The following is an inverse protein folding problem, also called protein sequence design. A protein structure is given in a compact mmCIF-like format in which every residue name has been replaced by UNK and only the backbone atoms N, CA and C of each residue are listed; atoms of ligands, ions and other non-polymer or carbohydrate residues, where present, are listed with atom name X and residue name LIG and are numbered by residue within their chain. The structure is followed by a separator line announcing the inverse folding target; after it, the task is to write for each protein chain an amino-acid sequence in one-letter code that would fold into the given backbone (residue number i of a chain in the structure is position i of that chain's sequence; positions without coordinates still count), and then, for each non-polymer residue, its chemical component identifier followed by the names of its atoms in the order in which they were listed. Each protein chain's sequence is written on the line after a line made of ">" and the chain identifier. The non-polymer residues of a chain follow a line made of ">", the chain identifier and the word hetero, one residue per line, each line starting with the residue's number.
data_IF_027392307304
#
_entry.id   IF_027392307304
#
_cell.length_a   1.000
_cell.length_b   1.000
_cell.length_c   1.000
_cell.angle_alpha   90.00
_cell.angle_beta   90.00
_cell.angle_gamma   90.00
#
_symmetry.space_group_name_H-M   'P 1'
#
loop_
_entity.id
_entity.type
_entity.pdbx_description
1 polymer ?
#
# COMPACT_ATOMS: atom_id res chain seq x y z
N UNK A 1 -4.88 -41.72 0.91
CA UNK A 1 -5.22 -41.80 2.15
C UNK A 1 -4.06 -41.23 3.11
N UNK A 2 -2.75 -41.40 3.17
CA UNK A 2 -1.86 -39.82 3.85
C UNK A 2 -2.25 -38.33 2.83
N UNK A 3 -2.79 -38.17 2.09
CA UNK A 3 -3.10 -36.92 1.41
C UNK A 3 -4.49 -36.37 2.13
N UNK A 4 -5.06 -37.56 2.54
CA UNK A 4 -6.81 -37.28 3.21
C UNK A 4 -6.67 -36.72 4.76
N UNK A 5 -5.11 -37.37 5.06
CA UNK A 5 -5.09 -36.98 6.48
C UNK A 5 -4.41 -35.68 7.10
N UNK A 6 -3.83 -35.37 5.56
CA UNK A 6 -2.95 -34.06 6.42
C UNK A 6 -3.95 -33.13 6.08
N UNK A 7 -4.96 -33.28 4.75
CA UNK A 7 -6.24 -32.00 4.55
C UNK A 7 -7.13 -32.26 5.64
N UNK A 8 -7.27 -33.46 6.38
CA UNK A 8 -8.19 -33.10 7.92
C UNK A 8 -7.33 -32.10 8.75
N UNK A 9 -5.93 -32.83 9.08
CA UNK A 9 -5.72 -32.41 9.95
C UNK A 9 -5.29 -30.56 9.58
N UNK A 10 -5.02 -30.29 8.24
CA UNK A 10 -4.60 -28.75 7.70
C UNK A 10 -6.07 -27.77 8.05
N UNK A 11 -7.27 -28.57 7.80
CA UNK A 11 -8.61 -28.35 7.77
C UNK A 11 -8.78 -27.67 9.70
N UNK A 12 -8.48 -28.87 10.31
CA UNK A 12 -8.93 -28.77 12.10
C UNK A 12 -7.65 -27.53 12.52
N UNK A 13 -6.35 -27.17 11.67
CA UNK A 13 -5.56 -26.04 12.15
C UNK A 13 -6.26 -25.02 11.95
N UNK A 14 -6.79 -24.54 10.07
CA UNK A 14 -7.30 -23.55 9.98
C UNK A 14 -8.39 -22.91 10.47
N UNK A 15 -9.50 -24.27 11.03
CA UNK A 15 -10.58 -23.86 11.83
C UNK A 15 -10.46 -23.38 13.05
N UNK A 16 -9.21 -23.81 14.10
CA UNK A 16 -9.07 -23.55 14.99
C UNK A 16 -8.29 -22.09 15.03
N UNK A 17 -7.73 -21.61 13.93
CA UNK A 17 -7.40 -20.87 13.25
C UNK A 17 -8.46 -19.61 13.40
N UNK A 18 -9.71 -19.64 12.20
CA UNK A 18 -10.41 -18.84 12.08
C UNK A 18 -11.31 -18.81 13.71
N UNK A 19 -11.55 -19.59 14.09
CA UNK A 19 -11.85 -19.65 15.88
C UNK A 19 -11.30 -18.67 16.45
N UNK A 20 -10.17 -18.39 16.33
CA UNK A 20 -9.21 -17.54 17.47
C UNK A 20 -8.86 -16.43 16.82
N UNK A 21 -9.64 -15.91 15.88
CA UNK A 21 -9.55 -14.91 15.15
C UNK A 21 -11.43 -14.55 15.30
N UNK A 22 -11.92 -15.03 15.10
CA UNK A 22 -13.33 -13.97 15.42
C UNK A 22 -13.51 -13.91 16.56
N UNK A 23 -13.01 -14.45 17.77
CA UNK A 23 -12.99 -13.91 19.27
C UNK A 23 -12.27 -12.77 19.15
N UNK A 24 -13.28 -11.69 19.91
CA UNK A 24 -12.40 -10.59 20.53
C UNK A 24 -11.35 -9.93 21.19
N UNK A 25 -11.13 -11.18 21.62
CA UNK A 25 -9.89 -10.96 22.39
C UNK A 25 -8.40 -11.45 21.56
N UNK A 26 -8.88 -12.26 20.63
CA UNK A 26 -7.81 -12.41 19.40
C UNK A 26 -6.97 -11.17 19.15
N UNK A 27 -7.94 -10.07 18.65
CA UNK A 27 -7.27 -8.88 17.84
C UNK A 27 -5.74 -8.87 17.92
N UNK A 28 -5.74 -8.10 19.48
CA UNK A 28 -4.55 -8.01 20.13
C UNK A 28 -3.03 -8.58 19.59
N UNK A 29 -3.34 -9.96 19.93
CA UNK A 29 -2.31 -11.01 19.92
C UNK A 29 -2.34 -11.34 18.15
N UNK A 30 -3.24 -11.26 17.44
CA UNK A 30 -3.03 -11.63 15.87
C UNK A 30 -2.76 -10.29 15.26
N UNK A 31 -3.00 -9.10 15.22
CA UNK A 31 -1.58 -7.84 15.24
C UNK A 31 -0.32 -8.02 15.22
N UNK A 32 0.26 -8.64 16.72
CA UNK A 32 1.39 -9.12 17.00
C UNK A 32 1.80 -10.24 15.45
N UNK A 33 1.17 -11.04 15.95
CA UNK A 33 1.12 -12.70 14.97
C UNK A 33 1.35 -11.88 13.10
N UNK A 34 0.59 -10.99 12.89
CA UNK A 34 0.59 -9.93 11.66
C UNK A 34 1.84 -9.43 11.52
N UNK A 35 2.20 -8.38 12.72
CA UNK A 35 3.34 -7.61 12.53
C UNK A 35 5.01 -8.30 12.26
N UNK A 36 4.40 -9.67 13.25
CA UNK A 36 5.86 -10.79 13.29
C UNK A 36 5.58 -10.98 11.79
N UNK A 37 4.87 -11.60 11.39
CA UNK A 37 4.88 -12.38 9.66
C UNK A 37 5.09 -11.03 8.63
N UNK A 38 4.99 -10.30 8.85
CA UNK A 38 4.93 -9.33 7.91
C UNK A 38 6.69 -8.61 8.31
N UNK A 39 7.11 -8.38 9.30
CA UNK A 39 8.63 -8.70 9.47
C UNK A 39 9.47 -9.43 8.85
N UNK A 40 9.07 -10.86 9.13
CA UNK A 40 9.81 -11.80 8.38
C UNK A 40 9.45 -12.67 7.16
N UNK A 41 8.50 -12.25 6.42
CA UNK A 41 8.22 -12.61 4.99
C UNK A 41 7.34 -11.31 4.39
N UNK A 42 7.62 -10.11 4.88
CA UNK A 42 6.48 -8.88 4.10
C UNK A 42 7.21 -8.52 2.83
N UNK A 43 6.27 -8.61 1.95
CA UNK A 43 6.34 -8.03 0.75
C UNK A 43 5.30 -8.33 0.03
N UNK A 44 4.38 -7.98 -0.97
CA UNK A 44 3.52 -8.29 -1.74
C UNK A 44 3.91 -8.76 -2.80
N UNK A 45 5.59 -8.90 -2.80
CA UNK A 45 6.28 -10.20 -3.54
C UNK A 45 6.59 -11.29 -2.75
N UNK A 46 7.16 -11.33 -1.55
CA UNK A 46 7.37 -12.21 -0.90
C UNK A 46 7.63 -13.97 -1.46
N UNK A 47 8.76 -14.11 -1.13
CA UNK A 47 8.19 -15.82 -1.31
C UNK A 47 7.27 -16.54 -1.05
N UNK A 48 7.18 -16.35 0.63
CA UNK A 48 6.11 -16.79 0.99
C UNK A 48 4.57 -16.35 0.22
N UNK A 49 4.83 -15.20 0.03
CA UNK A 49 3.04 -15.34 -0.44
C UNK A 49 2.97 -15.51 -1.77
N UNK A 50 4.23 -15.79 -2.89
CA UNK A 50 3.99 -16.66 -3.91
C UNK A 50 3.98 -18.11 -3.42
N UNK A 51 4.56 -18.98 -2.34
CA UNK A 51 4.91 -20.19 -2.10
C UNK A 51 3.24 -20.38 -1.19
N UNK A 52 2.51 -19.60 -0.70
CA UNK A 52 1.57 -19.66 -0.43
C UNK A 52 -0.19 -19.67 -1.57
N UNK A 53 0.66 -19.22 -2.74
CA UNK A 53 -0.24 -18.82 -4.01
C UNK A 53 0.07 -20.63 -4.46
N UNK A 54 1.29 -20.85 -4.43
CA UNK A 54 1.51 -22.20 -5.36
C UNK A 54 1.07 -23.32 -4.50
N UNK A 55 0.45 -22.92 -2.92
CA UNK A 55 -0.16 -24.22 -2.20
C UNK A 55 -1.67 -24.18 -2.10
N UNK A 56 -2.19 -22.82 -2.71
CA UNK A 56 -3.49 -22.89 -2.44
C UNK A 56 -3.84 -22.84 -4.48
N UNK A 57 -3.15 -23.04 -5.23
CA UNK A 57 -3.48 -23.52 -6.70
C UNK A 57 -3.96 -25.21 -6.53
N UNK A 58 -2.57 -25.63 -5.44
CA UNK A 58 -2.25 -27.11 -5.66
C UNK A 58 -3.38 -27.62 -5.19
N UNK A 59 -4.53 -27.00 -3.66
CA UNK A 59 -5.06 -27.42 -3.10
C UNK A 59 -6.18 -27.25 -3.91
N UNK A 60 -6.41 -26.37 -4.52
CA UNK A 60 -7.47 -26.38 -5.86
C UNK A 60 -7.53 -27.14 -7.01
N UNK A 61 -6.53 -27.69 -7.23
CA UNK A 61 -6.59 -28.79 -8.01
C UNK A 61 -6.83 -29.84 -7.91
N UNK A 62 -6.90 -30.42 -6.50
CA UNK A 62 -7.06 -31.29 -5.44
C UNK A 62 -8.87 -31.43 -5.47
N UNK A 63 -9.34 -29.84 -5.02
CA UNK A 63 -10.57 -29.59 -5.21
C UNK A 63 -11.05 -30.26 -6.78
N UNK A 64 -10.55 -29.72 -7.65
CA UNK A 64 -11.53 -29.90 -8.95
C UNK A 64 -11.29 -30.94 -9.54
N UNK A 65 -10.23 -32.14 -9.01
CA UNK A 65 -9.63 -33.76 -8.86
C UNK A 65 -10.86 -34.40 -8.65
N UNK A 66 -11.23 -33.87 -6.70
CA UNK A 66 -12.39 -34.29 -6.34
C UNK A 66 -13.64 -34.31 -6.69
N UNK A 67 -13.95 -32.72 -7.52
CA UNK A 67 -15.00 -32.51 -8.14
C UNK A 67 -15.76 -33.56 -9.33
N UNK A 68 -14.53 -33.55 -10.19
CA UNK A 68 -14.76 -33.90 -11.07
C UNK A 68 -14.90 -35.73 -11.40
N UNK A 69 -14.21 -36.60 -10.19
CA UNK A 69 -14.37 -37.64 -10.02
C UNK A 69 -15.82 -37.66 -9.31
N UNK A 70 -16.19 -36.83 -8.25
CA UNK A 70 -17.74 -36.71 -8.00
C UNK A 70 -18.78 -36.72 -9.00
N UNK A 71 -18.47 -36.34 -10.17
CA UNK A 71 -19.11 -36.03 -11.29
C UNK A 71 -19.62 -37.35 -11.95
N UNK A 72 -18.45 -37.75 -12.48
CA UNK A 72 -17.83 -38.73 -13.28
C UNK A 72 -18.79 -40.27 -12.50
N UNK A 73 -18.88 -40.58 -11.15
CA UNK A 73 -19.60 -40.97 -10.53
C UNK A 73 -21.10 -41.48 -10.50
N UNK A 74 -21.35 -39.94 -10.42
CA UNK A 74 -22.58 -39.47 -10.45
C UNK A 74 -23.55 -39.88 -11.80
N UNK A 75 -22.45 -39.23 -13.16
CA UNK A 75 -22.92 -39.90 -14.43
C UNK A 75 -23.27 -40.85 -14.97
N UNK A 76 -22.28 -42.03 -13.96
CA UNK A 76 -22.53 -43.35 -14.71
C UNK A 76 -23.49 -44.10 -14.32
N UNK A 77 -24.92 -43.68 -15.11
CA UNK A 77 -26.43 -44.52 -15.07
C UNK A 77 -26.03 -46.04 -14.70
N UNK A 78 -25.09 -46.59 -14.44
CA UNK A 78 -25.18 -48.01 -13.90
C UNK A 78 -25.48 -48.28 -12.79
N UNK A 79 -26.83 -49.06 -12.42
CA UNK A 79 -26.69 -49.27 -11.19
C UNK A 79 -25.52 -49.34 -10.21
N UNK A 80 -25.53 -48.61 -9.23
CA UNK A 80 -24.16 -48.10 -8.58
C UNK A 80 -23.77 -50.11 -7.35
N UNK A 81 -23.40 -50.69 -8.14
CA UNK A 81 -22.58 -52.00 -7.17
C UNK A 81 -22.40 -51.02 -5.97
N UNK A 82 -22.76 -52.27 -4.71
CA UNK A 82 -22.38 -51.20 -3.12
C UNK A 82 -20.60 -51.24 -3.53
N UNK A 83 -19.81 -51.59 -4.15
CA UNK A 83 -18.46 -51.12 -4.45
C UNK A 83 -18.46 -49.61 -5.00
N UNK A 84 -19.31 -48.96 -5.83
CA UNK A 84 -19.16 -48.60 -6.28
C UNK A 84 -19.69 -46.83 -5.68
N UNK A 85 -20.34 -47.39 -4.74
CA UNK A 85 -21.27 -46.41 -3.42
C UNK A 85 -20.15 -46.41 -2.73
N UNK A 86 -19.51 -46.73 -1.91
CA UNK A 86 -18.77 -46.77 -1.18
C UNK A 86 -17.82 -45.77 -1.77
N UNK A 87 -17.21 -46.13 -2.80
CA UNK A 87 -16.04 -45.16 -3.61
C UNK A 87 -16.46 -43.70 -3.62
N UNK A 88 -18.36 -43.60 -4.26
CA UNK A 88 -18.81 -42.45 -4.63
C UNK A 88 -18.93 -41.61 -2.94
N UNK A 89 -19.17 -42.33 -1.96
CA UNK A 89 -18.90 -41.51 -0.48
C UNK A 89 -17.88 -41.20 -0.28
N UNK A 90 -16.64 -41.97 -0.60
CA UNK A 90 -15.47 -41.43 -0.18
C UNK A 90 -15.18 -40.37 -0.73
N UNK A 91 -15.26 -40.07 -1.98
CA UNK A 91 -15.20 -38.85 -3.14
C UNK A 91 -15.77 -37.72 -2.44
N UNK A 92 -16.99 -37.84 -2.01
CA UNK A 92 -17.89 -36.42 -1.44
C UNK A 92 -17.28 -36.04 -0.29
N UNK A 93 -16.69 -36.56 0.69
CA UNK A 93 -16.04 -36.82 1.63
C UNK A 93 -14.49 -35.91 1.59
N UNK A 94 -14.24 -36.37 0.82
CA UNK A 94 -13.09 -35.93 0.25
C UNK A 94 -13.27 -34.46 -0.34
N UNK A 95 -13.84 -34.33 -1.09
CA UNK A 95 -14.44 -33.30 -2.23
C UNK A 95 -14.95 -31.76 -0.65
N UNK A 96 -15.67 -32.23 0.34
CA UNK A 96 -15.83 -31.20 1.46
C UNK A 96 -14.44 -31.00 1.96
N UNK A 97 -13.89 -32.27 2.69
CA UNK A 97 -12.59 -31.42 3.40
C UNK A 97 -11.66 -30.91 2.39
N UNK A 98 -11.26 -30.71 1.10
CA UNK A 98 -10.26 -30.07 0.47
C UNK A 98 -11.68 -28.50 -0.02
N UNK A 99 -13.18 -28.69 -0.23
CA UNK A 99 -13.13 -27.47 -0.32
C UNK A 99 -13.59 -26.61 1.07
N UNK A 100 -13.61 -27.30 1.91
CA UNK A 100 -13.63 -26.47 3.17
C UNK A 100 -12.04 -25.81 3.68
N UNK A 101 -11.00 -26.29 3.02
CA UNK A 101 -9.36 -26.14 3.24
C UNK A 101 -9.66 -25.04 2.50
N UNK A 102 -10.08 -25.39 1.20
CA UNK A 102 -9.50 -24.44 0.53
C UNK A 102 -10.69 -22.62 0.57
N UNK A 103 -11.70 -22.95 0.89
CA UNK A 103 -12.58 -21.87 1.52
C UNK A 103 -12.06 -20.96 2.90
N UNK A 104 -11.17 -21.69 3.98
CA UNK A 104 -10.92 -21.31 5.37
C UNK A 104 -9.13 -20.65 4.46
N UNK A 105 -8.44 -21.43 4.11
CA UNK A 105 -7.78 -20.81 3.43
C UNK A 105 -7.79 -18.94 2.75
N UNK A 106 -8.56 -19.14 1.73
CA UNK A 106 -9.04 -17.97 0.82
C UNK A 106 -9.33 -16.89 2.52
N UNK A 107 -10.29 -17.31 3.24
CA UNK A 107 -10.68 -16.43 4.26
C UNK A 107 -9.71 -16.10 4.70
N UNK A 108 -8.60 -16.85 5.51
CA UNK A 108 -7.37 -16.16 6.10
C UNK A 108 -6.62 -15.16 5.50
N UNK A 109 -6.31 -15.73 4.09
CA UNK A 109 -5.51 -14.44 3.29
C UNK A 109 -6.57 -13.40 2.61
N UNK A 110 -7.73 -13.65 3.03
CA UNK A 110 -8.71 -12.15 2.93
C UNK A 110 -8.52 -10.92 4.58
N UNK A 111 -8.42 -12.20 5.48
CA UNK A 111 -8.38 -11.30 6.70
C UNK A 111 -6.84 -10.63 6.62
N UNK A 112 -5.84 -12.04 6.78
CA UNK A 112 -4.28 -11.32 6.90
C UNK A 112 -4.44 -9.58 5.68
N UNK A 113 -4.29 -9.89 4.45
CA UNK A 113 -4.63 -8.53 3.91
C UNK A 113 -5.28 -7.78 4.44
N UNK A 114 -6.44 -8.03 4.91
CA UNK A 114 -7.38 -6.84 5.53
C UNK A 114 -6.75 -6.20 7.42
N UNK A 115 -6.11 -6.86 7.65
CA UNK A 115 -5.08 -6.31 8.73
C UNK A 115 -3.64 -5.74 8.52
N UNK A 116 -2.93 -6.50 7.56
CA UNK A 116 -2.58 -5.49 7.15
C UNK A 116 -1.96 -4.33 6.70
N UNK A 117 -3.93 -4.10 5.77
CA UNK A 117 -3.76 -2.69 5.10
C UNK A 117 -4.22 -1.95 6.45
N UNK A 118 -4.93 -2.25 7.54
CA UNK A 118 -5.32 -1.69 8.51
C UNK A 118 -4.45 -0.93 9.27
N UNK A 119 -2.66 -2.59 9.48
CA UNK A 119 -2.12 -1.72 10.50
C UNK A 119 -0.76 -0.74 9.61
N UNK A 120 -1.11 -0.86 8.40
CA UNK A 120 -0.33 0.39 7.28
C UNK A 120 -1.36 1.51 7.78
N UNK A 121 -2.62 1.68 8.04
CA UNK A 121 -3.05 2.84 8.03
C UNK A 121 -3.22 3.48 9.10
N UNK A 122 -3.19 2.80 10.34
CA UNK A 122 -2.55 3.22 11.65
C UNK A 122 -1.39 3.77 11.61
N UNK A 123 -0.63 3.63 10.90
CA UNK A 123 0.65 3.36 11.00
C UNK A 123 0.98 5.04 10.49
N UNK A 124 0.17 4.76 9.64
CA UNK A 124 -0.22 6.49 8.62
C UNK A 124 -0.77 7.63 8.96
N UNK A 125 -1.87 7.25 9.77
CA UNK A 125 -2.70 8.25 10.49
C UNK A 125 -2.06 8.57 12.01
N UNK A 126 -1.47 7.65 12.67
CA UNK A 126 -0.30 8.18 13.68
C UNK A 126 0.44 9.09 13.73
N UNK A 127 1.23 8.99 12.63
CA UNK A 127 2.09 9.73 11.93
C UNK A 127 1.47 11.13 11.60
N UNK A 128 0.12 11.07 10.88
CA UNK A 128 -0.24 12.37 10.63
C UNK A 128 -1.06 13.01 11.63
N UNK A 129 -1.17 12.46 12.62
CA UNK A 129 -1.63 13.16 13.85
C UNK A 129 -0.39 13.61 14.81
N UNK A 130 0.60 13.13 14.75
CA UNK A 130 1.85 13.62 15.30
C UNK A 130 2.20 14.70 14.85
N UNK A 131 2.26 14.54 12.96
CA UNK A 131 2.50 16.07 12.01
C UNK A 131 1.49 17.29 12.39
N UNK A 132 0.25 16.54 12.37
CA UNK A 132 -0.73 17.92 12.89
C UNK A 132 -0.82 18.46 13.77
N UNK A 133 -0.17 17.47 15.34
CA UNK A 133 0.42 18.00 16.59
C UNK A 133 1.35 19.13 16.73
N UNK A 134 2.14 18.43 15.91
CA UNK A 134 3.57 19.37 16.08
C UNK A 134 3.20 20.75 15.05
N UNK A 135 3.10 20.91 13.76
CA UNK A 135 2.20 21.73 13.41
C UNK A 135 1.48 22.76 14.06
N UNK A 136 -0.08 22.58 14.77
CA UNK A 136 -0.33 23.00 15.66
C UNK A 136 0.31 23.63 16.84
N UNK A 137 1.36 22.95 17.41
CA UNK A 137 2.09 23.56 18.64
C UNK A 137 3.51 24.55 17.92
N UNK A 138 3.61 24.38 16.84
CA UNK A 138 4.47 24.91 16.21
C UNK A 138 3.10 26.42 15.84
N UNK A 139 2.32 26.38 15.18
CA UNK A 139 1.24 27.17 14.71
C UNK A 139 1.34 28.48 16.37
N UNK A 140 0.83 27.41 17.74
CA UNK A 140 0.62 28.29 18.82
C UNK A 140 2.01 28.98 19.35
N UNK A 141 3.09 28.22 19.38
CA UNK A 141 4.14 29.26 19.03
C UNK A 141 4.48 30.60 18.67
N UNK A 142 4.58 30.23 17.22
CA UNK A 142 4.33 31.54 16.82
C UNK A 142 3.30 32.51 16.57
N UNK A 143 2.09 32.25 17.06
CA UNK A 143 0.92 32.94 18.03
C UNK A 143 1.99 34.14 19.27
N UNK A 144 2.32 33.22 19.94
CA UNK A 144 2.66 33.73 20.85
C UNK A 144 4.13 34.53 20.86
N UNK A 145 4.96 34.28 20.25
CA UNK A 145 6.23 35.04 19.60
C UNK A 145 5.14 36.22 18.60
N UNK A 146 4.56 36.03 18.20
CA UNK A 146 3.60 37.47 17.75
C UNK A 146 2.74 38.33 18.71
N UNK A 147 2.29 37.76 19.57
CA UNK A 147 1.99 38.83 20.74
C UNK A 147 3.33 39.29 21.18
N UNK A 148 3.98 38.68 21.85
CA UNK A 148 5.03 39.78 22.11
C UNK A 148 5.96 40.43 21.79
N UNK A 149 5.93 40.20 20.71
CA UNK A 149 6.73 41.66 19.40
C UNK A 149 6.01 42.41 19.25
N UNK A 150 4.27 42.02 19.38
CA UNK A 150 3.37 43.73 19.28
C UNK A 150 3.68 44.03 20.58
N UNK A 151 3.80 43.46 21.59
CA UNK A 151 3.81 43.69 22.93
C UNK A 151 5.07 44.79 23.39
N UNK A 152 5.60 44.57 22.96
CA UNK A 152 7.28 45.37 23.01
C UNK A 152 7.26 46.40 21.98
N UNK A 153 6.91 46.36 20.80
CA UNK A 153 6.46 47.72 19.82
C UNK A 153 5.59 48.19 20.28
N UNK A 154 4.68 48.24 20.86
CA UNK A 154 3.12 48.77 21.50
C UNK A 154 3.66 49.78 22.70
N UNK A 155 4.89 48.95 23.88
CA UNK A 155 5.52 49.58 25.01
C UNK A 155 6.79 50.55 24.42
N UNK A 156 7.46 49.94 22.99
CA UNK A 156 8.31 51.19 22.10
C UNK A 156 7.81 52.41 21.80
N UNK A 157 6.30 52.39 21.37
CA UNK A 157 5.88 53.15 20.47
C UNK A 157 5.01 53.93 21.60
N UNK A 158 4.78 54.03 22.83
CA UNK A 158 4.39 54.56 23.95
C UNK A 158 5.62 55.63 24.37
N UNK A 159 6.27 54.78 24.95
CA UNK A 159 7.75 55.10 24.84
C UNK A 159 8.44 56.67 24.16
N UNK A 160 8.55 56.42 22.64
CA UNK A 160 8.55 57.30 21.85
C UNK A 160 7.68 58.61 21.27
N UNK A 161 5.89 57.88 21.94
CA UNK A 161 5.64 58.59 21.83
C UNK A 161 4.81 60.31 22.93
N UNK A 162 5.82 59.87 23.76
CA UNK A 162 6.07 61.10 25.22
C UNK A 162 7.00 62.08 25.47
N UNK A 163 7.12 63.15 24.39
CA UNK A 163 8.12 63.74 24.75
C UNK A 163 8.42 65.59 23.24
N UNK A 164 6.98 65.94 23.93
CA UNK A 164 7.41 67.53 22.93
C UNK A 164 6.99 68.41 24.11
N UNK A 165 8.05 69.25 24.47
CA UNK A 165 8.08 70.14 24.88
C UNK A 165 7.36 70.80 26.64
N UNK A 166 8.56 71.18 27.01
CA UNK A 166 8.64 72.35 27.80
C UNK A 166 9.91 72.41 28.06
N UNK A 167 10.82 74.28 27.84
CA UNK A 167 11.94 74.73 28.41
C UNK A 167 11.98 75.03 29.77
N UNK A 168 13.15 75.24 30.26
CA UNK A 168 13.42 76.55 31.25
C UNK A 168 13.10 76.16 32.60
N UNK A 169 14.12 75.86 33.34
CA UNK A 169 14.54 75.73 34.67
C UNK A 169 15.25 75.19 35.47
N UNK A 170 16.68 75.49 36.28
CA UNK A 170 17.03 75.10 37.25
C UNK A 170 18.31 74.15 37.50
N UNK A 171 19.70 74.85 37.16
CA UNK A 171 21.46 74.59 37.59
C UNK A 171 20.84 73.24 39.11
N UNK A 172 21.37 72.48 39.01
CA UNK A 172 22.02 71.61 40.01
C UNK A 172 21.80 70.25 39.75
N UNK A 173 20.71 69.43 39.16
CA UNK A 173 20.90 67.72 38.55
C UNK A 173 21.71 67.44 37.56
N UNK A 174 22.20 68.02 36.66
CA UNK A 174 22.58 67.83 35.32
C UNK A 174 23.61 66.57 34.88
N UNK A 175 24.50 66.30 36.06
CA UNK A 175 25.40 65.20 36.19
C UNK A 175 24.49 63.76 35.95
N UNK A 176 23.95 63.59 36.78
CA UNK A 176 22.94 62.06 37.15
C UNK A 176 21.65 62.05 36.08
N UNK A 177 20.82 62.84 35.29
CA UNK A 177 20.36 62.67 34.13
C UNK A 177 21.05 62.50 32.79
N UNK A 178 22.24 63.31 32.58
CA UNK A 178 23.32 62.98 31.03
C UNK A 178 23.75 61.89 31.51
N UNK A 179 24.61 61.07 32.89
CA UNK A 179 25.08 59.93 32.80
C UNK A 179 23.74 58.80 32.56
N UNK A 180 22.51 58.78 32.91
CA UNK A 180 21.50 58.11 32.83
C UNK A 180 21.08 58.08 30.91
N UNK A 181 20.89 59.22 30.77
CA UNK A 181 20.67 59.51 29.40
C UNK A 181 21.89 58.60 27.97
N UNK A 182 22.97 58.80 28.63
CA UNK A 182 24.37 57.75 28.31
C UNK A 182 24.17 56.59 28.24
N UNK A 183 23.83 56.13 29.02
CA UNK A 183 23.82 54.61 29.96
C UNK A 183 22.56 54.09 28.95
N UNK A 184 21.56 55.17 28.75
CA UNK A 184 20.66 54.25 28.26
C UNK A 184 20.36 54.28 26.67
N UNK A 185 20.88 55.32 25.76
CA UNK A 185 21.96 54.99 24.86
C UNK A 185 23.12 53.98 24.26
N UNK A 186 23.74 53.83 24.97
CA UNK A 186 24.41 52.72 25.47
C UNK A 186 23.94 51.14 25.08
N UNK A 187 22.73 51.11 26.03
CA UNK A 187 21.54 50.00 26.25
C UNK A 187 20.67 50.08 24.88
N UNK A 188 20.04 51.42 24.16
CA UNK A 188 19.59 50.96 23.26
C UNK A 188 20.67 50.70 22.22
N UNK A 189 21.86 51.21 22.09
CA UNK A 189 22.96 51.13 20.65
C UNK A 189 23.02 49.03 20.60
N UNK A 190 23.15 48.77 22.37
CA UNK A 190 23.10 47.46 22.08
C UNK A 190 21.85 46.30 21.98
N UNK A 191 21.06 46.78 22.17
CA UNK A 191 20.01 46.33 21.98
C UNK A 191 19.77 46.02 20.48
N UNK A 192 19.78 47.38 19.91
CA UNK A 192 19.47 47.17 18.32
C UNK A 192 20.81 46.49 17.70
N UNK A 193 21.58 46.41 18.07
CA UNK A 193 23.28 45.41 17.39
C UNK A 193 22.40 43.95 17.92
N UNK A 194 22.06 43.68 18.73
CA UNK A 194 21.32 42.14 18.74
C UNK A 194 20.39 42.11 18.19
N UNK A 195 19.39 42.83 17.78
CA UNK A 195 18.36 43.05 17.17
C UNK A 195 18.41 42.92 15.65
N UNK A 196 19.91 43.20 15.35
CA UNK A 196 19.92 43.31 13.84
C UNK A 196 20.75 41.90 13.81
N UNK A 197 21.73 41.40 14.72
CA UNK A 197 21.88 39.83 14.52
C UNK A 197 20.80 38.80 14.60
N UNK A 198 19.49 38.94 15.54
CA UNK A 198 18.83 38.07 15.20
C UNK A 198 18.03 38.09 14.15
N UNK A 199 17.78 39.60 13.62
CA UNK A 199 17.21 39.80 12.19
C UNK A 199 17.84 39.19 11.03
N UNK A 200 19.12 39.32 10.84
CA UNK A 200 20.24 38.69 9.80
C UNK A 200 19.57 36.72 9.86
N UNK A 201 20.10 36.44 11.28
CA UNK A 201 19.80 35.01 11.66
C UNK A 201 18.71 34.45 10.92
N UNK A 202 17.50 35.27 11.10
CA UNK A 202 16.39 35.10 10.77
C UNK A 202 16.26 35.48 9.26
N UNK A 203 16.68 36.02 8.80
CA UNK A 203 16.53 36.20 7.18
C UNK A 203 17.50 34.87 6.40
N UNK A 204 18.22 34.84 6.95
CA UNK A 204 19.43 33.07 6.88
C UNK A 204 18.67 32.10 6.68
N UNK A 205 17.43 32.09 7.75
CA UNK A 205 16.88 31.42 7.68
C UNK A 205 15.59 30.62 6.99
N UNK A 206 14.78 32.09 6.85
CA UNK A 206 14.17 32.30 6.16
C UNK A 206 14.20 31.75 4.43
N UNK A 207 15.87 32.17 4.05
CA UNK A 207 16.20 31.86 2.59
C UNK A 207 16.64 30.34 2.55
N UNK A 208 17.29 29.97 3.45
CA UNK A 208 17.31 28.21 3.71
C UNK A 208 16.18 27.79 3.12
N UNK A 209 14.89 27.93 4.51
CA UNK A 209 13.69 27.26 4.11
C UNK A 209 13.12 27.89 2.44
N UNK A 210 13.34 28.42 2.15
CA UNK A 210 12.77 29.24 0.81
C UNK A 210 13.54 28.33 -0.23
N UNK A 211 14.70 27.50 -0.14
CA UNK A 211 15.85 27.17 -1.27
C UNK A 211 15.35 25.53 -0.80
N UNK A 212 14.70 25.25 -0.01
CA UNK A 212 14.82 24.21 0.62
C UNK A 212 13.03 23.67 0.13
N UNK A 213 12.15 24.80 -0.15
CA UNK A 213 10.78 24.49 -0.87
C UNK A 213 10.83 24.79 -1.99
N UNK A 214 12.15 25.59 -2.62
CA UNK A 214 11.99 25.08 -3.97
C UNK A 214 12.65 23.86 -4.57
N UNK A 215 13.85 23.03 -3.71
CA UNK A 215 14.53 21.84 -3.76
C UNK A 215 13.47 20.58 -4.02
N UNK A 216 12.04 20.57 -2.77
CA UNK A 216 11.45 20.18 -3.26
C UNK A 216 10.27 20.23 -3.88
N UNK A 217 9.78 20.97 -4.06
CA UNK A 217 8.97 21.20 -5.50
C UNK A 217 9.34 20.61 -6.95
N UNK A 218 10.76 21.09 -7.17
CA UNK A 218 11.82 20.77 -8.02
C UNK A 218 11.61 19.01 -8.19
N UNK A 219 11.71 18.33 -7.06
CA UNK A 219 11.85 16.79 -7.10
C UNK A 219 10.25 16.26 -7.39
N UNK A 220 9.46 17.25 -6.48
CA UNK A 220 8.00 16.67 -6.95
C UNK A 220 7.38 16.96 -8.43
N UNK A 221 8.20 18.23 -9.08
CA UNK A 221 7.48 18.35 -10.72
C UNK A 221 8.19 17.38 -11.52
N UNK A 222 9.57 16.42 -11.01
CA UNK A 222 10.41 15.13 -11.48
C UNK A 222 9.61 13.84 -11.33
N UNK A 223 9.01 13.87 -10.17
CA UNK A 223 8.49 12.32 -9.83
C UNK A 223 7.14 12.98 -10.93
N UNK A 224 6.64 13.52 -10.71
CA UNK A 224 4.93 13.71 -11.51
C UNK A 224 5.46 13.45 -13.21
N UNK A 225 6.56 13.87 -13.56
CA UNK A 225 6.95 13.24 -14.54
C UNK A 225 7.46 12.08 -15.01
N UNK A 226 8.49 11.72 -13.84
CA UNK A 226 8.30 10.04 -13.98
C UNK A 226 7.29 9.20 -13.86
N UNK A 227 6.22 9.46 -13.14
CA UNK A 227 4.92 8.81 -13.17
C UNK A 227 4.02 9.08 -14.45
N UNK A 228 3.89 10.20 -15.27
CA UNK A 228 3.14 10.52 -16.15
C UNK A 228 4.43 9.43 -17.29
N UNK A 229 5.27 9.60 -17.47
CA UNK A 229 6.19 8.59 -17.83
C UNK A 229 5.99 6.90 -18.23
N UNK A 230 5.59 7.03 -16.86
CA UNK A 230 5.53 5.54 -16.30
C UNK A 230 3.85 4.93 -16.57
N UNK A 231 3.12 5.67 -16.75
CA UNK A 231 1.12 5.60 -16.85
C UNK A 231 1.76 5.42 -18.49
N UNK A 232 2.37 5.74 -19.18
CA UNK A 232 2.19 6.05 -20.69
C UNK A 232 3.23 4.81 -21.32
N UNK A 233 4.27 4.12 -20.33
CA UNK A 233 4.77 2.86 -21.12
C UNK A 233 3.84 1.85 -20.34
N UNK A 234 3.02 2.22 -19.26
CA UNK A 234 1.61 0.80 -18.90
C UNK A 234 0.98 0.61 -20.14
N UNK A 235 0.46 1.97 -20.57
CA UNK A 235 -0.42 1.95 -21.79
C UNK A 235 -0.17 1.38 -23.17
N UNK A 236 0.81 1.67 -23.16
CA UNK A 236 1.70 0.52 -24.57
C UNK A 236 1.91 -0.67 -23.94
N UNK A 237 2.27 -0.88 -22.95
CA UNK A 237 2.61 -2.04 -23.01
C UNK A 237 1.03 -3.05 -22.58
N UNK A 238 -0.03 -2.36 -22.18
CA UNK A 238 -1.03 -3.03 -22.42
C UNK A 238 -2.21 -3.51 -23.97
N UNK A 239 -1.32 -2.23 -24.55
CA UNK A 239 -1.46 -2.40 -26.12
C UNK A 239 -0.50 -3.35 -26.68
N UNK A 240 0.10 -3.69 -26.48
CA UNK A 240 1.31 -4.71 -26.76
C UNK A 240 0.50 -6.56 -26.76
N UNK A 241 0.11 -6.55 -25.15
CA UNK A 241 -0.55 -7.61 -24.77
C UNK A 241 -1.83 -7.71 -25.82
N UNK A 242 -2.64 -6.71 -26.03
CA UNK A 242 -3.91 -6.73 -26.51
C UNK A 242 -3.42 -7.00 -28.45
N UNK A 243 -2.58 -6.87 -28.48
CA UNK A 243 -2.00 -7.42 -30.23
C UNK A 243 -1.60 -8.76 -30.24
N UNK A 244 -1.17 -8.76 -29.07
CA UNK A 244 -0.43 -10.23 -28.64
C UNK A 244 -1.45 -11.28 -28.76
N UNK A 245 -2.51 -11.21 -28.08
CA UNK A 245 -4.01 -11.72 -27.65
C UNK A 245 -4.28 -12.20 -28.89
N UNK A 246 -4.52 -10.86 -29.63
CA UNK A 246 -5.02 -10.50 -31.14
C UNK A 246 -4.84 -11.49 -32.19
N UNK A 247 -2.98 -11.45 -31.98
CA UNK A 247 -2.72 -12.66 -32.96
C UNK A 247 -2.78 -14.35 -32.44
N UNK A 248 -2.27 -13.91 -31.21
CA UNK A 248 -2.92 -15.87 -31.00
C UNK A 248 -3.79 -16.29 -31.34
N UNK A 249 -5.05 -15.68 -30.96
CA UNK A 249 -6.22 -16.33 -31.65
C UNK A 249 -5.83 -16.25 -33.30
N UNK A 250 -5.37 -15.94 -34.02
CA UNK A 250 -5.35 -15.77 -35.80
C UNK A 250 -4.35 -17.29 -35.55
N UNK A 251 -3.59 -17.23 -34.99
CA UNK A 251 -2.80 -18.21 -35.04
C UNK A 251 -3.84 -19.92 -34.57
N UNK A 252 -4.60 -19.28 -33.51
CA UNK A 252 -5.19 -20.72 -33.73
C UNK A 252 -6.44 -20.72 -34.41
N UNK A 253 -6.71 -19.86 -35.38
CA UNK A 253 -8.00 -20.46 -36.46
C UNK A 253 -7.21 -20.66 -37.47
N UNK A 254 -6.01 -20.33 -38.16
CA UNK A 254 -5.18 -20.65 -39.45
C UNK A 254 -4.39 -22.29 -38.84
N UNK A 255 -4.11 -22.88 -37.39
CA UNK A 255 -3.86 -23.80 -37.23
C UNK A 255 -5.03 -24.96 -37.40
N UNK A 256 -6.27 -24.44 -37.23
CA UNK A 256 -7.71 -25.02 -37.39
C UNK A 256 -7.78 -25.39 -38.73
N UNK A 257 -7.57 -24.32 -39.74
CA UNK A 257 -7.97 -24.40 -40.83
C UNK A 257 -7.17 -25.31 -41.56
N UNK A 258 -5.57 -25.44 -41.03
CA UNK A 258 -4.74 -26.14 -41.48
C UNK A 258 -4.96 -27.67 -41.50
N UNK A 259 -5.91 -28.19 -39.94
CA UNK A 259 -5.96 -29.12 -39.59
C UNK A 259 -7.01 -29.75 -40.29
N UNK A 260 -7.94 -29.33 -40.88
CA UNK A 260 -9.02 -29.49 -41.37
C UNK A 260 -8.63 -29.70 -42.70
N UNK A 261 -7.80 -28.75 -43.50
CA UNK A 261 -7.20 -28.85 -44.98
C UNK A 261 -6.37 -30.48 -44.96
N UNK A 262 -6.02 -30.55 -43.70
CA UNK A 262 -5.05 -31.90 -43.71
C UNK A 262 -5.91 -33.41 -44.04
N UNK A 263 -7.45 -33.02 -42.81
CA UNK A 263 -7.97 -33.98 -42.99
C UNK A 263 -9.01 -34.42 -44.57
N UNK A 264 -9.08 -33.12 -44.95
CA UNK A 264 -9.41 -33.31 -46.50
C UNK A 264 -8.29 -34.13 -47.26
N UNK A 265 -7.38 -33.26 -47.01
CA UNK A 265 -6.25 -34.25 -48.24
C UNK A 265 -6.35 -35.47 -48.20
N UNK A 266 -6.45 -36.35 -46.52
CA UNK A 266 -6.68 -37.58 -46.19
C UNK A 266 -7.58 -37.95 -46.96
N UNK A 267 -8.69 -37.45 -46.82
CA UNK A 267 -10.33 -38.02 -47.16
C UNK A 267 -9.97 -38.11 -48.75
N UNK A 268 -9.59 -37.38 -49.74
CA UNK A 268 -9.24 -37.22 -50.82
C UNK A 268 -8.23 -38.59 -51.26
N UNK A 269 -7.39 -38.69 -50.72
CA UNK A 269 -5.77 -39.39 -50.70
C UNK A 269 -6.62 -41.18 -50.71
N UNK A 270 -7.84 -41.18 -49.73
CA UNK A 270 -8.59 -42.19 -49.15
C UNK A 270 -9.25 -42.71 -50.87
N UNK A 271 -10.28 -41.64 -50.99
CA UNK A 271 -11.03 -41.84 -52.12
C UNK A 271 -10.88 -42.44 -53.49
N UNK A 272 -9.25 -41.88 -54.09
CA UNK A 272 -8.47 -41.77 -54.98
C UNK A 272 -7.36 -43.00 -55.03
N UNK A 273 -7.34 -43.71 -53.67
CA UNK A 273 -6.88 -45.26 -53.36
C UNK A 273 -7.78 -46.37 -53.52
N UNK A 274 -9.17 -45.63 -53.35
CA UNK A 274 -10.41 -47.16 -53.37
C UNK A 274 -10.80 -46.94 -54.62
N UNK A 275 -10.50 -46.05 -55.27
CA UNK A 275 -10.88 -45.58 -56.79
C UNK A 275 -10.20 -46.15 -57.88
N UNK A 276 -8.69 -46.09 -57.53
CA UNK A 276 -7.62 -46.87 -58.24
C UNK A 276 -7.77 -48.49 -57.70
N UNK A 277 -8.19 -49.05 -56.53
CA UNK A 277 -8.52 -50.41 -56.45
C UNK A 277 -9.82 -51.06 -57.16
N UNK A 278 -10.59 -50.15 -57.73
CA UNK A 278 -12.25 -50.78 -58.03
C UNK A 278 -11.68 -50.64 -60.07
N UNK A 279 -10.57 -50.31 -60.55
CA UNK A 279 -9.92 -50.25 -61.81
C UNK A 279 -9.50 -50.89 -62.08
N UNK A 280 -8.86 -51.41 -60.94
CA UNK A 280 -7.96 -53.00 -61.50
C UNK A 280 -8.85 -54.46 -61.11
#
# INVERSE_FOLDING_TARGET
>A
MLINYLLFWMMITEGVVCLLISLPFGQGVMQGVVQFFSSRFGGRDSMASSVATVVLAIVALLFLSDINTCYKYHSSDTMLSDGLRIRLLTAQRDMYISGFCLFLFLLLRLVYHAMETNIRLEKSLGAMKKQAEGASTGYKALLEEQEKTKLQMAKLRELVGGGGDDADKGKSGDKDALTKLLDENAALSKQLSDAKKALATSDAKVEAVKKQAEGQSAAFMKLMDEKSAADSQAASHKALEDKLAAQEQQIRELTRDRDALKSQIQDYDFMFAEAKKKAE
#
